data_IF_582232909618
#
_entry.id   IF_582232909618
#
_cell.length_a   1.000
_cell.length_b   1.000
_cell.length_c   1.000
_cell.angle_alpha   90.00
_cell.angle_beta   90.00
_cell.angle_gamma   90.00
#
_symmetry.space_group_name_H-M   'P 1'
#
loop_
_entity.id
_entity.type
_entity.pdbx_description
1 polymer ?
#
# COMPACT_ATOMS: atom_id res chain seq x y z
N UNK A 1 -14.84 15.59 13.94
CA UNK A 1 -15.20 14.71 13.03
C UNK A 1 -13.72 13.65 13.67
N UNK A 2 -13.92 12.52 13.32
CA UNK A 2 -13.35 11.33 13.72
C UNK A 2 -12.45 11.22 12.07
N UNK A 3 -11.05 10.70 12.57
CA UNK A 3 -10.26 10.55 11.36
C UNK A 3 -10.19 8.79 11.28
N UNK A 4 -10.64 8.23 9.73
CA UNK A 4 -11.06 7.19 9.60
C UNK A 4 -9.98 6.54 9.80
N UNK A 5 -9.89 5.52 10.23
CA UNK A 5 -9.15 3.96 10.62
C UNK A 5 -7.99 3.76 9.58
N UNK A 6 -8.48 3.48 8.82
CA UNK A 6 -7.98 3.18 7.38
C UNK A 6 -7.07 4.03 6.65
N UNK A 7 -6.42 5.53 7.41
CA UNK A 7 -5.53 6.33 6.81
C UNK A 7 -4.29 5.54 7.06
N UNK A 8 -3.57 5.99 5.59
CA UNK A 8 -2.09 5.22 6.12
C UNK A 8 -1.10 6.73 6.28
N UNK A 9 -0.55 6.12 7.35
CA UNK A 9 0.63 7.19 7.87
C UNK A 9 2.17 7.33 6.80
N UNK A 10 1.93 5.92 7.25
CA UNK A 10 3.68 5.54 6.15
C UNK A 10 3.65 4.04 5.63
N UNK A 11 4.50 3.92 4.91
CA UNK A 11 4.74 2.69 3.91
C UNK A 11 6.27 2.71 3.61
N UNK A 12 6.56 1.38 3.71
CA UNK A 12 7.61 0.57 3.54
C UNK A 12 7.84 -0.51 2.84
N UNK A 13 8.65 -0.56 1.90
CA UNK A 13 8.38 -1.88 0.76
C UNK A 13 9.59 -2.46 1.31
N UNK A 14 9.48 -4.02 0.81
CA UNK A 14 10.39 -5.01 0.60
C UNK A 14 10.82 -5.56 -0.90
N UNK A 15 11.68 -6.08 -0.73
CA UNK A 15 12.05 -6.81 -1.99
C UNK A 15 11.04 -7.95 -2.17
N UNK A 16 10.43 -8.75 -1.31
CA UNK A 16 9.40 -9.77 -1.43
C UNK A 16 8.00 -9.37 -1.54
N UNK A 17 7.89 -7.99 -2.17
CA UNK A 17 6.48 -7.40 -2.53
C UNK A 17 5.92 -7.37 -1.11
N UNK A 18 6.27 -6.80 -0.14
CA UNK A 18 5.20 -6.87 1.12
C UNK A 18 5.28 -4.98 0.95
N UNK A 19 3.94 -4.82 1.66
CA UNK A 19 4.26 -3.47 1.58
C UNK A 19 3.81 -3.04 3.84
N UNK A 20 4.69 -2.75 3.92
CA UNK A 20 4.72 -2.13 5.52
C UNK A 20 3.73 -0.83 5.79
N UNK A 21 2.78 -0.98 6.51
CA UNK A 21 2.02 -0.28 6.78
C UNK A 21 1.84 0.21 8.30
N UNK A 22 1.72 1.51 8.14
CA UNK A 22 0.84 2.21 9.43
C UNK A 22 -0.08 3.04 8.91
N UNK A 23 -1.06 2.98 10.30
CA UNK A 23 -2.54 3.71 9.74
C UNK A 23 -2.44 4.72 10.48
N UNK A 24 -3.45 5.43 10.74
CA UNK A 24 -3.89 6.65 11.63
C UNK A 24 -4.32 5.96 13.18
N UNK A 25 -5.05 5.25 13.27
CA UNK A 25 -5.07 4.09 14.48
C UNK A 25 -4.03 3.86 15.63
N UNK A 26 -2.98 4.06 14.49
CA UNK A 26 -1.77 3.44 15.10
C UNK A 26 -1.54 1.87 14.96
N UNK A 27 -2.40 1.30 14.56
CA UNK A 27 -1.72 -0.08 14.28
C UNK A 27 -1.05 0.18 13.06
N UNK A 28 -0.05 -0.82 12.93
CA UNK A 28 1.07 -1.56 11.79
C UNK A 28 0.61 -2.68 11.06
N UNK A 29 0.51 -2.83 9.91
CA UNK A 29 0.25 -4.48 9.03
C UNK A 29 0.79 -4.82 8.05
N UNK A 30 0.81 -5.94 7.29
CA UNK A 30 1.76 -6.60 6.38
C UNK A 30 0.68 -6.60 5.47
N UNK A 31 0.95 -5.51 4.13
CA UNK A 31 -0.21 -6.18 3.11
C UNK A 31 0.67 -7.29 1.70
N UNK A 32 0.28 -8.07 1.53
CA UNK A 32 1.18 -9.45 0.93
C UNK A 32 0.98 -8.84 -0.49
N UNK A 33 1.88 -8.20 -1.31
CA UNK A 33 0.75 -7.52 -2.96
C UNK A 33 1.36 -8.77 -3.99
N UNK A 34 2.05 -9.82 -3.77
CA UNK A 34 2.27 -11.02 -4.55
C UNK A 34 1.13 -11.24 -5.75
N UNK A 35 -0.15 -11.33 -4.64
CA UNK A 35 -1.19 -11.47 -5.67
C UNK A 35 -2.08 -10.72 -6.22
N UNK A 36 -1.71 -9.12 -6.32
CA UNK A 36 -2.29 -8.46 -7.08
C UNK A 36 -1.37 -7.82 -8.08
N UNK A 37 -0.43 -8.61 -8.07
CA UNK A 37 0.63 -8.46 -9.71
C UNK A 37 0.20 -9.04 -10.59
N UNK A 38 -0.85 -9.88 -10.50
CA UNK A 38 -1.77 -10.61 -11.65
C UNK A 38 -2.97 -9.97 -12.32
N UNK A 39 -3.20 -8.58 -11.72
CA UNK A 39 -3.95 -7.81 -11.74
C UNK A 39 -3.44 -6.81 -13.06
N UNK A 40 -4.26 -6.55 -14.13
CA UNK A 40 -4.09 -5.91 -15.40
C UNK A 40 -3.50 -4.18 -14.85
N UNK A 41 -4.20 -3.78 -13.65
CA UNK A 41 -3.91 -2.65 -13.35
C UNK A 41 -2.73 -2.20 -12.64
N UNK A 42 -2.05 -3.50 -11.97
CA UNK A 42 -0.74 -3.42 -11.76
C UNK A 42 0.46 -4.04 -12.21
N UNK A 43 0.42 -4.47 -13.51
CA UNK A 43 1.37 -4.37 -14.36
C UNK A 43 2.55 -4.15 -14.01
N UNK A 44 2.68 -2.83 -14.14
CA UNK A 44 3.81 -1.79 -14.23
C UNK A 44 4.74 -2.41 -12.86
N UNK A 45 3.98 -3.03 -11.78
CA UNK A 45 4.48 -3.46 -10.43
C UNK A 45 5.47 -4.45 -10.59
N UNK A 46 5.13 -5.20 -11.62
CA UNK A 46 6.34 -6.57 -11.66
C UNK A 46 7.89 -6.21 -11.63
N UNK A 47 7.62 -5.21 -12.32
CA UNK A 47 9.03 -4.40 -11.81
C UNK A 47 9.15 -3.65 -10.55
N UNK A 48 10.22 -4.88 -9.83
CA UNK A 48 10.21 -4.09 -8.47
C UNK A 48 11.29 -2.98 -8.36
N UNK A 49 12.17 -2.56 -8.84
CA UNK A 49 12.26 -0.90 -9.05
C UNK A 49 11.58 -0.48 -8.88
N UNK A 50 10.70 -0.18 -9.65
CA UNK A 50 8.99 0.53 -9.81
C UNK A 50 8.36 0.55 -8.81
N UNK A 51 8.12 -0.74 -8.40
CA UNK A 51 7.46 -1.41 -6.90
C UNK A 51 8.10 -0.72 -5.78
N UNK A 52 9.40 -0.65 -5.29
CA UNK A 52 10.47 0.23 -4.29
C UNK A 52 9.41 1.50 -4.45
N UNK A 53 9.34 2.32 -5.03
CA UNK A 53 9.01 3.69 -5.40
C UNK A 53 7.55 3.87 -4.22
N UNK A 54 7.29 3.23 -3.91
CA UNK A 54 5.66 3.80 -3.32
C UNK A 54 5.76 4.18 -1.88
N UNK A 55 5.07 5.39 -1.93
CA UNK A 55 4.95 6.28 -1.15
C UNK A 55 3.77 6.90 -0.89
N UNK A 56 3.43 7.12 0.62
CA UNK A 56 2.15 7.66 1.21
C UNK A 56 1.69 8.71 0.58
N UNK A 57 0.50 9.32 -0.38
CA UNK A 57 -0.25 10.29 -0.21
C UNK A 57 -1.40 10.23 -0.41
N UNK A 58 -1.85 11.76 0.84
CA UNK A 58 -3.41 11.93 0.50
C UNK A 58 -3.71 10.37 1.52
N UNK A 59 -2.91 10.14 2.13
CA UNK A 59 -3.42 8.60 2.97
C UNK A 59 -3.38 7.50 2.66
N UNK A 60 -3.10 7.55 1.17
CA UNK A 60 -2.76 6.14 1.01
C UNK A 60 -1.53 6.06 0.40
N UNK A 61 -1.30 4.49 -0.52
CA UNK A 61 0.04 4.35 -0.97
C UNK A 61 -0.09 4.86 -2.68
N UNK A 62 0.59 5.11 -3.24
CA UNK A 62 0.76 5.63 -4.55
C UNK A 62 1.95 5.41 -5.22
N UNK A 63 2.29 5.41 -6.42
CA UNK A 63 3.79 5.00 -6.85
C UNK A 63 3.62 5.89 -8.15
N UNK A 64 2.90 6.58 -8.81
CA UNK A 64 2.90 7.93 -9.24
C UNK A 64 1.34 8.70 -9.68
N UNK A 65 1.24 9.25 -10.50
CA UNK A 65 -0.28 10.39 -10.28
C UNK A 65 -1.37 9.31 -11.01
N UNK A 66 -1.07 8.30 -11.42
CA UNK A 66 -1.84 7.45 -12.60
C UNK A 66 -2.22 6.27 -11.59
N UNK A 67 -1.76 5.74 -10.40
CA UNK A 67 -1.66 4.05 -10.01
C UNK A 67 -1.11 4.62 -8.36
N UNK A 68 -2.45 3.94 -7.47
CA UNK A 68 -2.64 4.12 -6.21
C UNK A 68 -3.20 2.88 -6.37
N UNK A 69 -3.51 2.52 -4.66
CA UNK A 69 -4.31 1.63 -4.19
C UNK A 69 -5.43 2.10 -3.06
N UNK A 70 -6.53 1.87 -2.62
CA UNK A 70 -7.56 2.52 -1.79
C UNK A 70 -6.76 1.93 -0.33
N UNK A 71 -7.00 2.70 0.48
CA UNK A 71 -6.42 2.84 1.74
C UNK A 71 -7.33 1.41 2.93
N UNK A 72 -8.60 1.94 2.21
CA UNK A 72 -9.46 0.68 3.37
C UNK A 72 -9.12 -0.63 2.55
N UNK A 73 -8.77 -0.91 1.46
CA UNK A 73 -8.41 -2.30 0.84
C UNK A 73 -7.17 -2.22 1.42
N UNK A 74 -5.83 -2.02 1.74
CA UNK A 74 -5.00 -2.07 2.17
C UNK A 74 -5.75 -2.40 3.54
N UNK A 75 -6.35 -1.90 4.87
CA UNK A 75 -6.83 -1.91 5.81
C UNK A 75 -7.44 -3.50 6.23
N UNK A 76 -8.13 -3.91 5.37
CA UNK A 76 -8.98 -5.09 5.57
C UNK A 76 -8.01 -6.25 5.01
N UNK A 77 -7.15 -5.64 3.85
CA UNK A 77 -6.26 -7.10 3.85
C UNK A 77 -4.77 -7.05 4.24
N UNK A 78 -4.56 -6.27 5.32
CA UNK A 78 -3.42 -6.29 6.00
C UNK A 78 -3.47 -7.50 7.08
N UNK A 79 -2.55 -8.12 7.34
CA UNK A 79 -2.04 -8.65 8.38
C UNK A 79 -1.58 -8.06 9.17
N UNK A 80 -2.21 -7.83 10.59
CA UNK A 80 -1.78 -7.04 12.06
C UNK A 80 -1.42 -7.91 12.98
#
# INVERSE_FOLDING_TARGET
>A
MSIPKWIVTDVKTSKSYELHLSFSNGKKGIFNFLSELQKPIYQQLNDLDFFLTAHVEDGTVVWNDELDIAPEYLYENSAF
#
